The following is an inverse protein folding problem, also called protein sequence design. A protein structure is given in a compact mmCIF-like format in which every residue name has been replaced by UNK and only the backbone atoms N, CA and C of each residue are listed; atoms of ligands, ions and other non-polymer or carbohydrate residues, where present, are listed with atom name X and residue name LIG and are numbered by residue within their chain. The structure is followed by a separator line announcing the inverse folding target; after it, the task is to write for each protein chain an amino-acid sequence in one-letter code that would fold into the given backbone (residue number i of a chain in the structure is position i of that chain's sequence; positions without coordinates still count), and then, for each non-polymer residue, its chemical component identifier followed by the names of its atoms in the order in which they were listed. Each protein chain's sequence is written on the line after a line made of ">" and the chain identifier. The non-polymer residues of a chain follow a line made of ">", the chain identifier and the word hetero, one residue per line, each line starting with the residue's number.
data_IF_198216540979
#
_entry.id   IF_198216540979
#
_cell.length_a   1.000
_cell.length_b   1.000
_cell.length_c   1.000
_cell.angle_alpha   90.00
_cell.angle_beta   90.00
_cell.angle_gamma   90.00
#
_symmetry.space_group_name_H-M   'P 1'
#
loop_
_entity.id
_entity.type
_entity.pdbx_description
1 polymer ?
#
# COMPACT_ATOMS: atom_id res chain seq x y z
N UNK A 1 -10.54 6.21 -5.66
CA UNK A 1 -10.43 4.89 -5.45
C UNK A 1 -11.74 4.38 -5.63
N UNK A 2 -11.13 3.17 -5.90
CA UNK A 2 -12.13 2.13 -6.70
C UNK A 2 -11.94 0.54 -5.90
N UNK A 3 -12.33 -0.31 -5.59
CA UNK A 3 -12.22 -1.58 -4.86
C UNK A 3 -13.35 -2.39 -5.33
N UNK A 4 -12.31 -3.48 -6.48
CA UNK A 4 -13.18 -4.49 -6.81
C UNK A 4 -13.10 -6.31 -6.72
N UNK A 5 -14.19 -6.76 -6.13
CA UNK A 5 -14.09 -8.09 -5.62
C UNK A 5 -14.67 -8.82 -6.67
N UNK A 6 -13.81 -10.03 -7.57
CA UNK A 6 -14.71 -10.78 -8.38
C UNK A 6 -14.26 -12.42 -7.69
N UNK A 7 -15.15 -12.99 -7.25
CA UNK A 7 -14.84 -14.23 -6.95
C UNK A 7 -13.49 -14.22 -5.77
N UNK A 8 -12.23 -14.91 -6.23
CA UNK A 8 -11.28 -14.68 -5.21
C UNK A 8 -9.93 -13.40 -5.63
N UNK A 9 -10.83 -12.84 -6.41
CA UNK A 9 -9.37 -11.75 -7.16
C UNK A 9 -10.71 -10.29 -6.61
N UNK A 10 -9.23 -9.66 -5.61
CA UNK A 10 -9.45 -8.16 -5.53
C UNK A 10 -8.72 -7.27 -5.78
N UNK A 11 -9.15 -6.16 -6.32
CA UNK A 11 -8.35 -5.24 -6.87
C UNK A 11 -8.85 -3.86 -6.35
N UNK A 12 -7.52 -3.16 -5.84
CA UNK A 12 -8.17 -1.63 -5.27
C UNK A 12 -6.96 -0.93 -6.41
N UNK A 13 -7.37 0.49 -6.27
CA UNK A 13 -6.77 1.59 -7.27
C UNK A 13 -7.37 2.63 -6.69
N UNK A 14 -6.04 3.55 -6.41
CA UNK A 14 -6.35 4.88 -5.62
C UNK A 14 -4.79 5.53 -5.83
N UNK A 15 -4.23 6.20 -4.57
CA UNK A 15 -3.25 7.07 -4.00
C UNK A 15 -3.31 6.85 -2.90
N UNK A 16 -2.53 6.93 -2.22
CA UNK A 16 -2.06 6.88 -0.56
C UNK A 16 -1.68 8.13 -0.24
N UNK A 17 -3.06 9.02 0.80
CA UNK A 17 -2.61 9.73 1.55
C UNK A 17 -2.12 9.26 2.99
N UNK A 18 -0.87 10.45 3.12
CA UNK A 18 -0.58 10.01 4.77
C UNK A 18 -1.83 10.47 5.49
N UNK A 19 -1.64 9.97 6.49
CA UNK A 19 -2.53 9.87 7.53
C UNK A 19 -1.87 10.40 8.86
N UNK A 20 -0.75 9.54 9.47
CA UNK A 20 0.32 9.97 10.21
C UNK A 20 1.76 9.49 9.51
N UNK A 21 3.01 10.36 10.24
CA UNK A 21 4.30 10.16 9.71
C UNK A 21 4.51 11.53 8.73
N UNK A 22 5.69 10.43 7.94
CA UNK A 22 6.24 11.35 6.96
C UNK A 22 5.46 11.08 5.56
N UNK A 23 5.21 12.65 4.94
CA UNK A 23 4.59 12.88 3.86
C UNK A 23 5.26 12.87 2.72
N UNK A 24 5.69 11.78 1.50
CA UNK A 24 6.49 11.95 0.97
C UNK A 24 6.14 13.10 -0.52
N UNK A 25 6.72 13.58 -0.72
CA UNK A 25 6.87 14.51 -1.70
C UNK A 25 5.88 14.09 -2.98
N UNK A 26 5.24 15.11 -3.75
CA UNK A 26 4.89 14.31 -5.02
C UNK A 26 3.78 13.68 -4.80
N UNK A 27 3.20 13.19 -5.79
CA UNK A 27 1.50 12.58 -6.24
C UNK A 27 2.13 11.26 -6.88
N UNK A 28 1.34 10.19 -5.59
CA UNK A 28 1.28 8.87 -6.21
C UNK A 28 0.14 7.81 -6.30
N UNK A 29 0.20 7.29 -7.30
CA UNK A 29 -0.47 6.24 -8.01
C UNK A 29 -0.89 4.98 -7.43
N UNK A 30 -1.42 3.58 -7.33
CA UNK A 30 -1.40 2.32 -7.04
C UNK A 30 -2.33 1.88 -7.07
N UNK A 31 -2.12 0.62 -7.77
CA UNK A 31 -2.71 -0.46 -8.30
C UNK A 31 -2.74 -1.70 -7.40
N UNK A 32 -3.42 -2.49 -6.45
CA UNK A 32 -3.17 -3.43 -5.70
C UNK A 32 -4.08 -4.81 -6.23
N UNK A 33 -3.40 -5.84 -6.28
CA UNK A 33 -4.25 -6.97 -6.69
C UNK A 33 -3.83 -8.22 -6.11
N UNK A 34 -4.89 -8.79 -5.33
CA UNK A 34 -4.54 -9.25 -4.42
C UNK A 34 -6.02 -10.76 -4.78
N UNK A 35 -5.27 -12.00 -4.56
CA UNK A 35 -6.14 -13.39 -4.98
C UNK A 35 -5.84 -14.43 -3.69
N UNK A 36 -7.34 -14.87 -3.53
CA UNK A 36 -7.55 -15.77 -2.07
C UNK A 36 -6.57 -17.27 -2.14
N UNK A 37 -7.49 -17.25 -3.24
CA UNK A 37 -6.47 -19.06 -3.81
C UNK A 37 -5.03 -18.80 -3.72
N UNK A 38 -4.19 -18.05 -4.39
CA UNK A 38 -2.58 -18.25 -4.02
C UNK A 38 -2.06 -17.34 -2.45
N UNK A 39 -3.03 -16.65 -1.69
CA UNK A 39 -2.67 -16.20 -0.50
C UNK A 39 -1.99 -14.90 -0.69
N UNK A 40 -2.00 -13.96 -1.81
CA UNK A 40 -1.05 -13.02 -2.19
C UNK A 40 -1.42 -11.86 -2.63
N UNK A 41 -1.02 -11.02 -2.40
CA UNK A 41 -0.74 -9.36 -3.30
C UNK A 41 -0.09 -8.67 -3.67
N UNK A 42 0.22 -8.25 -4.72
CA UNK A 42 0.98 -6.97 -5.62
C UNK A 42 0.36 -6.18 -5.31
N UNK A 43 1.42 -5.02 -5.27
CA UNK A 43 0.96 -3.84 -5.06
C UNK A 43 2.24 -3.14 -6.50
N UNK A 44 1.54 -2.66 -7.31
CA UNK A 44 2.15 -1.77 -8.25
C UNK A 44 1.88 0.21 -7.45
N UNK A 45 3.34 0.57 -7.52
CA UNK A 45 3.20 2.20 -6.63
C UNK A 45 3.90 2.76 -7.86
N UNK A 46 3.27 4.29 -8.19
CA UNK A 46 4.41 4.84 -8.87
C UNK A 46 3.93 6.42 -8.05
N UNK A 47 5.29 7.21 -8.34
CA UNK A 47 4.98 8.87 -7.75
C UNK A 47 5.34 9.56 -8.95
N UNK A 48 4.74 10.79 -9.19
CA UNK A 48 5.75 12.01 -10.12
C UNK A 48 6.37 12.64 -8.95
N UNK A 49 7.10 12.95 -8.87
CA UNK A 49 8.39 13.84 -8.02
C UNK A 49 8.55 15.08 -8.91
N UNK A 50 7.73 16.17 -8.43
CA UNK A 50 8.03 17.61 -9.27
C UNK A 50 8.88 18.17 -8.44
N UNK A 51 10.04 18.49 -9.35
CA UNK A 51 11.78 19.60 -9.33
C UNK A 51 11.61 20.28 -9.82
N UNK A 52 12.57 21.65 -9.35
CA UNK A 52 12.06 23.20 -10.30
C UNK A 52 12.80 22.75 -11.46
N UNK A 53 13.33 21.45 -11.75
CA UNK A 53 14.14 21.28 -13.37
C UNK A 53 13.20 20.51 -14.24
N UNK A 54 11.76 20.05 -13.68
CA UNK A 54 11.03 18.68 -14.43
C UNK A 54 10.44 17.81 -13.13
N UNK A 55 9.82 16.86 -14.36
CA UNK A 55 9.52 16.25 -13.48
C UNK A 55 10.05 14.46 -13.54
N UNK A 56 10.36 13.59 -12.18
CA UNK A 56 10.80 12.59 -12.54
C UNK A 56 9.17 11.47 -11.88
N UNK A 57 9.92 10.03 -12.42
CA UNK A 57 8.74 8.92 -12.38
C UNK A 57 9.20 7.78 -11.57
N UNK A 58 9.12 7.43 -10.48
CA UNK A 58 9.14 6.56 -9.56
C UNK A 58 8.42 5.72 -9.87
N UNK A 59 8.59 4.11 -10.08
CA UNK A 59 7.77 3.10 -9.54
C UNK A 59 8.37 1.79 -9.10
N UNK A 60 7.88 1.40 -8.48
CA UNK A 60 7.78 -0.15 -7.55
C UNK A 60 7.11 -0.76 -7.27
N UNK A 61 7.09 -2.31 -7.08
CA UNK A 61 6.85 -3.32 -6.71
C UNK A 61 6.75 -3.65 -5.29
N UNK A 62 5.61 -4.20 -4.79
CA UNK A 62 5.45 -4.34 -3.34
C UNK A 62 4.69 -5.95 -2.95
N UNK A 63 5.17 -6.86 -2.77
CA UNK A 63 4.54 -8.41 -2.57
C UNK A 63 4.07 -8.22 -1.00
N UNK A 64 3.04 -8.72 -0.67
CA UNK A 64 2.36 -9.43 0.33
C UNK A 64 1.83 -10.64 0.24
N UNK A 65 2.08 -11.15 1.64
CA UNK A 65 1.41 -13.03 2.00
C UNK A 65 0.14 -12.35 2.19
N UNK A 66 -0.69 -12.57 2.36
CA UNK A 66 -2.70 -13.25 3.27
C UNK A 66 -2.08 -13.74 4.63
N UNK A 67 -2.21 -12.79 5.48
CA UNK A 67 -2.57 -12.97 7.20
C UNK A 67 -3.88 -13.56 7.26
N UNK A 68 -4.96 -12.67 6.92
CA UNK A 68 -6.78 -13.12 6.94
C UNK A 68 -6.92 -12.33 5.60
N UNK A 69 -8.09 -13.02 5.28
CA UNK A 69 -8.97 -12.84 4.26
C UNK A 69 -10.52 -13.49 4.53
N UNK A 70 -11.06 -12.62 5.00
CA UNK A 70 -12.42 -12.52 5.71
C UNK A 70 -13.85 -11.82 4.56
N UNK A 71 -14.97 -12.09 5.14
CA UNK A 71 -15.66 -11.00 4.59
C UNK A 71 -15.75 -9.62 4.76
N UNK A 72 -15.09 -9.32 5.94
CA UNK A 72 -15.08 -7.80 6.84
C UNK A 72 -13.75 -7.02 6.32
N UNK A 73 -12.64 -8.49 6.21
CA UNK A 73 -11.34 -7.89 6.39
C UNK A 73 -10.53 -8.64 5.02
N UNK A 74 -9.63 -7.65 4.66
CA UNK A 74 -7.76 -8.54 3.84
C UNK A 74 -7.38 -7.69 5.00
N UNK A 75 -6.32 -8.61 5.34
CA UNK A 75 -5.13 -8.11 6.36
C UNK A 75 -3.57 -8.66 5.44
N UNK A 76 -2.77 -8.05 4.66
CA UNK A 76 -1.73 -8.76 4.35
C UNK A 76 -0.39 -8.14 4.56
N UNK A 77 0.72 -8.84 4.82
CA UNK A 77 1.80 -7.71 5.40
C UNK A 77 2.83 -8.54 4.05
N UNK A 78 3.80 -7.32 4.04
CA UNK A 78 4.79 -7.46 3.26
C UNK A 78 6.10 -6.84 4.10
N UNK A 79 7.14 -6.58 3.23
CA UNK A 79 8.56 -6.49 3.68
C UNK A 79 9.06 -5.53 2.95
N UNK A 80 9.53 -4.04 3.26
CA UNK A 80 9.98 -3.19 2.84
C UNK A 80 11.03 -3.24 1.64
N UNK A 81 11.20 -3.49 0.57
CA UNK A 81 12.10 -3.33 -0.43
C UNK A 81 13.45 -2.61 0.44
N UNK A 82 14.97 -2.77 0.58
CA UNK A 82 15.82 -1.96 0.81
C UNK A 82 15.88 -1.68 2.36
N UNK A 83 14.70 -1.63 3.70
CA UNK A 83 14.52 -1.81 4.47
C UNK A 83 13.86 -3.25 5.07
N UNK A 84 14.20 -3.91 5.24
CA UNK A 84 14.37 -5.44 5.43
C UNK A 84 13.39 -5.40 6.77
N UNK A 85 14.00 -4.57 7.66
CA UNK A 85 13.77 -4.12 9.39
C UNK A 85 12.12 -3.78 9.34
N UNK A 86 11.44 -3.39 8.23
CA UNK A 86 10.21 -2.94 8.02
C UNK A 86 8.98 -3.50 7.47
N UNK A 87 8.47 -3.75 8.47
CA UNK A 87 6.99 -4.68 8.04
C UNK A 87 5.99 -3.98 7.07
N UNK A 88 5.53 -3.93 5.95
CA UNK A 88 4.35 -3.28 5.64
C UNK A 88 3.32 -3.74 5.87
N UNK A 89 1.78 -3.56 6.30
CA UNK A 89 0.97 -4.31 6.87
C UNK A 89 0.18 -3.19 6.26
N UNK A 90 -0.78 -4.11 4.77
CA UNK A 90 -2.00 -3.29 4.14
C UNK A 90 -3.20 -4.26 5.21
N UNK A 91 -4.21 -3.40 5.53
CA UNK A 91 -5.77 -3.61 5.64
C UNK A 91 -6.42 -3.31 4.79
N UNK A 92 -7.48 -3.81 4.12
CA UNK A 92 -8.54 -3.66 3.35
C UNK A 92 -10.02 -3.78 4.35
N UNK A 93 -10.52 -2.99 4.63
CA UNK A 93 -12.29 -3.13 5.31
C UNK A 93 -12.85 -3.07 3.99
N UNK A 94 -13.46 -4.47 3.98
CA UNK A 94 -14.41 -4.75 2.51
C UNK A 94 -15.25 -4.64 2.05
N UNK A 95 -16.67 -4.24 3.25
CA UNK A 95 -17.45 -3.60 3.81
C UNK A 95 -17.71 -1.95 3.39
N UNK A 96 -16.86 -1.16 4.05
CA UNK A 96 -16.53 0.01 3.91
C UNK A 96 -15.82 0.34 2.54
N UNK A 97 -15.13 -0.33 1.96
CA UNK A 97 -14.42 0.23 0.85
C UNK A 97 -13.45 0.82 1.07
N UNK A 98 -12.40 0.50 1.81
CA UNK A 98 -11.69 1.34 2.69
C UNK A 98 -10.23 0.76 2.79
N UNK A 99 -9.37 0.75 2.26
CA UNK A 99 -7.90 0.58 2.53
C UNK A 99 -6.57 1.43 3.54
N UNK A 100 -5.73 0.97 4.41
CA UNK A 100 -4.33 1.39 4.66
C UNK A 100 -3.12 0.42 4.58
N UNK A 101 -2.56 1.33 4.63
CA UNK A 101 -0.92 1.01 4.89
C UNK A 101 -0.32 1.67 6.10
N UNK A 102 0.61 0.77 6.83
CA UNK A 102 1.13 0.91 7.82
C UNK A 102 2.79 1.04 7.19
N UNK A 103 3.24 1.53 7.67
CA UNK A 103 5.11 0.61 7.65
C UNK A 103 5.26 1.04 9.14
N UNK A 104 5.59 -0.72 9.92
CA UNK A 104 6.17 -0.50 10.90
C UNK A 104 7.46 -1.42 11.01
N UNK A 105 8.28 -0.25 11.73
CA UNK A 105 9.71 -1.08 11.98
C UNK A 105 9.64 -1.79 13.15
N UNK A 106 10.92 -2.73 13.44
CA UNK A 106 11.09 -3.59 13.53
C UNK A 106 12.19 -3.51 14.59
N UNK A 107 12.29 -3.53 15.97
CA UNK A 107 13.75 -3.69 16.69
C UNK A 107 14.06 -2.10 16.77
N UNK A 108 15.28 -1.94 17.78
CA UNK A 108 15.79 -0.33 18.13
C UNK A 108 16.24 -0.20 17.43
N UNK A 109 17.41 -0.86 16.34
CA UNK A 109 18.47 -0.60 15.24
C UNK A 109 17.57 -0.27 14.15
N UNK A 110 16.67 -0.21 13.60
CA UNK A 110 15.32 -0.02 12.57
C UNK A 110 15.64 1.80 12.05
N UNK A 111 16.20 2.46 11.40
CA UNK A 111 16.42 3.62 11.09
C UNK A 111 14.98 4.24 10.54
N UNK A 112 13.99 3.57 10.92
CA UNK A 112 12.51 3.93 9.88
C UNK A 112 11.60 4.15 11.21
N UNK A 113 11.16 5.71 10.71
CA UNK A 113 9.51 6.08 11.70
C UNK A 113 8.47 5.25 11.32
N UNK A 114 7.60 4.57 12.23
CA UNK A 114 6.54 4.34 12.09
C UNK A 114 5.62 5.72 10.94
N UNK A 115 4.72 5.07 9.70
CA UNK A 115 3.83 5.65 8.96
C UNK A 115 2.41 5.07 8.99
N UNK A 116 1.73 6.21 8.77
CA UNK A 116 0.02 5.04 8.52
C UNK A 116 -0.20 6.24 7.32
N UNK A 117 -0.91 5.66 6.12
CA UNK A 117 -1.50 6.14 4.78
C UNK A 117 -3.06 5.51 4.72
N UNK A 118 -3.74 6.35 3.67
CA UNK A 118 -5.47 5.64 3.67
C UNK A 118 -5.33 5.86 2.13
N UNK A 119 -5.81 4.57 1.53
CA UNK A 119 -6.37 4.61 -0.02
C UNK A 119 -7.43 5.98 -0.03
N UNK A 120 -7.12 6.92 -0.94
CA UNK A 120 -7.52 7.88 -1.22
C UNK A 120 -8.09 7.78 -2.62
N UNK A 121 -8.80 9.33 -3.22
CA UNK A 121 -9.39 9.37 -4.46
C UNK A 121 -8.87 8.81 -6.29
N UNK A 122 -9.27 9.46 -6.80
CA UNK A 122 -8.50 9.36 -8.50
C UNK A 122 -7.13 10.14 -8.30
N UNK A 123 -5.63 9.51 -7.97
CA UNK A 123 -4.64 10.17 -7.98
C UNK A 123 -4.78 10.85 -8.93
N UNK A 124 -5.48 11.32 -9.84
CA UNK A 124 -5.43 11.41 -11.54
C UNK A 124 -6.50 12.89 -11.70
#
# INVERSE_FOLDING_TARGET
>A
MIIKQQGDDLMLWGGWGTVAGYEPPGVNAVEIRCNRGSGRCLEAYASILHHDEGEDLEAQVFNYEVVEWTEQILHATGVMPHADCVTLSLVVALPDGSASLELLPKGDDCEFEASATMLVGNPL
#
